data_IF_471138466633
#
_entry.id   IF_471138466633
#
_cell.length_a   1.000
_cell.length_b   1.000
_cell.length_c   1.000
_cell.angle_alpha   90.00
_cell.angle_beta   90.00
_cell.angle_gamma   90.00
#
_symmetry.space_group_name_H-M   'P 1'
#
loop_
_entity.id
_entity.type
_entity.pdbx_description
1 polymer ?
#
# COMPACT_ATOMS: atom_id res chain seq x y z
N UNK A 1 -10.67 -1.22 9.95
CA UNK A 1 -9.19 -0.71 9.36
C UNK A 1 -9.22 -0.94 7.69
N UNK A 2 -8.61 -0.06 7.12
CA UNK A 2 -8.00 -0.69 5.76
C UNK A 2 -6.51 -0.70 5.64
N UNK A 3 -6.11 -1.36 4.65
CA UNK A 3 -4.61 -1.94 4.27
C UNK A 3 -4.09 -0.87 3.76
N UNK A 4 -2.75 -0.42 3.57
CA UNK A 4 -2.40 0.71 3.01
C UNK A 4 -0.75 -0.09 2.48
N UNK A 5 -0.49 0.31 0.93
CA UNK A 5 0.18 -0.11 0.58
C UNK A 5 1.08 0.77 -0.53
N UNK A 6 2.42 1.47 -0.20
CA UNK A 6 3.12 2.49 -1.04
C UNK A 6 4.03 1.74 -1.83
N UNK A 7 3.93 1.93 -3.25
CA UNK A 7 5.47 1.13 -3.83
C UNK A 7 5.60 2.11 -5.44
N UNK A 8 6.31 1.32 -6.03
CA UNK A 8 6.67 1.80 -7.46
C UNK A 8 6.37 0.73 -8.54
N UNK A 9 5.95 1.35 -9.90
CA UNK A 9 5.69 0.89 -11.36
C UNK A 9 7.06 0.32 -11.93
N UNK A 10 7.81 -0.76 -11.18
CA UNK A 10 9.35 -1.78 -11.39
C UNK A 10 8.60 -3.34 -11.35
N UNK A 11 9.06 -3.63 -12.38
CA UNK A 11 8.90 -5.44 -11.99
C UNK A 11 9.60 -5.64 -10.88
N UNK A 12 10.50 -5.99 -10.19
CA UNK A 12 10.90 -6.07 -8.87
C UNK A 12 9.96 -6.08 -7.92
N UNK A 13 9.32 -4.86 -7.57
CA UNK A 13 8.11 -4.55 -6.96
C UNK A 13 6.50 -4.91 -7.25
N UNK A 14 6.08 -4.80 -8.87
CA UNK A 14 5.24 -5.58 -9.03
C UNK A 14 4.98 -6.81 -8.84
N UNK A 15 5.91 -7.89 -8.98
CA UNK A 15 5.71 -8.98 -8.73
C UNK A 15 5.25 -9.46 -7.35
N UNK A 16 5.98 -8.99 -6.09
CA UNK A 16 5.34 -8.83 -4.93
C UNK A 16 4.05 -8.27 -4.78
N UNK A 17 3.71 -6.84 -5.47
CA UNK A 17 2.35 -6.85 -5.44
C UNK A 17 1.04 -7.97 -5.40
N UNK A 18 1.62 -8.77 -6.77
CA UNK A 18 0.68 -9.55 -7.26
C UNK A 18 0.87 -11.41 -6.14
N UNK A 19 1.58 -11.66 -5.61
CA UNK A 19 2.00 -12.23 -4.70
C UNK A 19 0.94 -11.99 -3.31
N UNK A 20 0.96 -10.71 -3.34
CA UNK A 20 0.75 -10.14 -1.81
C UNK A 20 -1.11 -9.70 -2.04
N UNK A 21 -1.46 -9.47 -3.32
CA UNK A 21 -2.54 -9.49 -3.73
C UNK A 21 -3.45 -11.01 -3.58
N UNK A 22 -2.45 -11.76 -4.05
CA UNK A 22 -3.68 -13.66 -4.23
C UNK A 22 -3.33 -13.47 -2.50
N UNK A 23 -2.31 -12.93 -1.75
CA UNK A 23 -2.71 -13.46 0.13
C UNK A 23 -3.90 -13.07 0.74
N UNK A 24 -3.94 -11.55 0.20
CA UNK A 24 -5.45 -10.78 0.68
C UNK A 24 -6.29 -11.47 0.73
N UNK A 25 -6.55 -11.39 -1.35
CA UNK A 25 -8.22 -12.61 -1.30
C UNK A 25 -7.96 -13.57 -0.80
N UNK A 26 -7.16 -14.29 -0.73
CA UNK A 26 -6.89 -15.64 0.30
C UNK A 26 -7.59 -15.27 2.08
N UNK A 27 -7.47 -14.01 2.38
CA UNK A 27 -7.90 -13.98 3.92
C UNK A 27 -8.66 -12.71 4.34
N UNK A 28 -9.39 -12.13 2.80
CA UNK A 28 -10.88 -11.51 2.26
C UNK A 28 -10.21 -10.29 2.95
N UNK A 29 -8.42 -9.50 2.87
CA UNK A 29 -8.75 -8.13 3.15
C UNK A 29 -8.51 -7.66 1.47
N UNK A 30 -8.55 -7.98 0.44
CA UNK A 30 -8.62 -7.71 -1.10
C UNK A 30 -9.21 -6.34 -0.87
N UNK A 31 -10.63 -6.14 -0.72
CA UNK A 31 -11.80 -4.99 -0.32
C UNK A 31 -11.04 -3.51 0.33
N UNK A 32 -10.26 -4.05 1.30
CA UNK A 32 -10.16 -3.40 2.56
C UNK A 32 -8.64 -2.54 2.11
N UNK A 33 -7.77 -2.90 0.31
CA UNK A 33 -6.84 -2.77 0.72
C UNK A 33 -6.82 -1.80 -0.78
N UNK A 34 -5.82 -0.87 -0.44
CA UNK A 34 -5.56 0.59 -1.15
C UNK A 34 -4.09 0.61 -1.72
N UNK A 35 -3.19 0.42 -2.86
CA UNK A 35 -2.40 0.17 -3.28
C UNK A 35 -1.70 1.82 -4.06
N UNK A 36 -1.10 2.60 -3.73
CA UNK A 36 -0.54 3.93 -4.02
C UNK A 36 0.37 3.58 -4.88
N UNK A 37 0.97 3.78 -5.88
CA UNK A 37 1.91 3.32 -6.87
C UNK A 37 2.70 4.55 -7.68
N UNK A 38 3.98 4.89 -7.99
CA UNK A 38 4.48 6.01 -8.66
C UNK A 38 4.74 5.63 -9.95
N UNK A 39 4.42 6.27 -10.42
CA UNK A 39 4.75 6.45 -12.19
C UNK A 39 4.46 7.21 -13.09
N UNK A 40 4.47 7.78 -14.06
CA UNK A 40 4.56 9.02 -14.87
C UNK A 40 3.66 8.15 -15.92
N UNK A 41 3.72 6.70 -16.21
CA UNK A 41 2.47 6.27 -17.11
C UNK A 41 2.42 4.78 -16.57
N UNK A 42 1.40 4.00 -16.45
CA UNK A 42 1.71 2.74 -15.76
C UNK A 42 2.26 2.04 -16.59
N UNK A 43 3.05 0.92 -16.74
CA UNK A 43 3.26 -0.09 -17.47
C UNK A 43 2.17 -1.06 -17.73
N UNK A 44 2.70 -1.92 -18.51
CA UNK A 44 1.84 -3.12 -18.97
C UNK A 44 1.69 -4.09 -18.17
N UNK A 45 2.31 -4.20 -17.08
CA UNK A 45 1.65 -5.04 -16.13
C UNK A 45 1.12 -4.45 -15.05
N UNK A 46 1.24 -3.18 -15.15
CA UNK A 46 0.42 -2.50 -13.85
C UNK A 46 -1.00 -2.12 -14.28
N UNK A 47 -0.83 -2.17 -15.83
CA UNK A 47 -2.16 -2.10 -16.44
C UNK A 47 -3.20 -3.34 -16.37
N UNK A 48 -2.19 -4.11 -16.53
CA UNK A 48 -2.88 -5.98 -16.47
C UNK A 48 -3.49 -6.02 -15.16
N UNK A 49 -3.03 -5.66 -14.11
CA UNK A 49 -3.38 -5.48 -12.62
C UNK A 49 -4.43 -4.99 -12.64
N UNK A 50 -4.17 -3.99 -12.85
CA UNK A 50 -5.24 -2.62 -12.36
C UNK A 50 -6.71 -3.01 -13.33
N UNK A 51 -6.78 -3.55 -14.00
CA UNK A 51 -7.70 -3.71 -15.31
C UNK A 51 -8.18 -5.33 -14.94
N UNK A 52 -7.81 -6.24 -13.97
CA UNK A 52 -7.79 -7.59 -13.16
C UNK A 52 -9.72 -7.51 -12.59
N UNK A 53 -10.49 -7.53 -13.31
CA UNK A 53 -12.06 -7.50 -12.40
C UNK A 53 -12.21 -8.92 -11.13
N UNK A 54 -11.27 -9.41 -10.99
CA UNK A 54 -11.12 -10.21 -9.47
C UNK A 54 -10.40 -9.79 -8.58
N UNK A 55 -9.88 -8.90 -9.02
CA UNK A 55 -8.98 -8.07 -7.79
C UNK A 55 -9.73 -6.51 -7.52
N UNK A 56 -10.21 -6.29 -6.11
CA UNK A 56 -11.28 -5.77 -5.96
C UNK A 56 -10.53 -4.64 -5.05
N UNK A 57 -8.90 -4.70 -4.73
CA UNK A 57 -8.34 -3.82 -3.96
C UNK A 57 -8.30 -2.17 -5.11
N UNK A 58 -8.60 -1.19 -4.66
CA UNK A 58 -8.20 -0.21 -5.08
C UNK A 58 -6.80 0.36 -5.48
N UNK A 59 -6.22 1.37 -6.88
CA UNK A 59 -5.17 1.53 -6.86
C UNK A 59 -4.81 3.11 -7.10
N UNK A 60 -4.20 4.01 -6.52
CA UNK A 60 -4.16 5.10 -6.72
C UNK A 60 -2.81 5.58 -7.58
N UNK A 61 -2.59 6.53 -8.25
CA UNK A 61 -1.42 6.66 -9.32
C UNK A 61 -1.01 7.82 -9.40
N UNK A 62 0.42 8.05 -8.76
CA UNK A 62 1.32 9.84 -8.85
C UNK A 62 2.41 9.47 -9.14
N UNK A 63 2.62 10.52 -9.95
CA UNK A 63 4.13 11.03 -10.53
C UNK A 63 4.70 11.18 -9.05
N UNK A 64 6.36 10.70 -9.53
CA UNK A 64 7.45 11.37 -8.70
C UNK A 64 7.30 12.90 -9.14
N UNK A 65 7.73 14.03 -8.62
CA UNK A 65 6.95 15.25 -8.28
C UNK A 65 8.20 15.82 -7.31
N UNK A 66 9.00 14.78 -6.32
CA UNK A 66 9.86 15.36 -5.20
C UNK A 66 10.85 16.26 -6.17
N UNK A 67 11.49 17.20 -5.47
CA UNK A 67 12.75 18.28 -5.96
C UNK A 67 13.95 17.64 -5.14
N UNK A 68 14.65 17.28 -6.12
CA UNK A 68 16.28 17.00 -5.62
C UNK A 68 16.05 15.73 -4.78
N UNK A 69 15.45 14.28 -4.97
CA UNK A 69 15.32 13.25 -4.82
C UNK A 69 16.36 12.34 -4.51
N UNK A 70 17.09 12.97 -2.95
CA UNK A 70 18.35 12.16 -2.44
C UNK A 70 18.10 10.66 -2.18
N UNK A 71 17.27 10.42 -1.46
CA UNK A 71 16.87 9.05 -1.16
C UNK A 71 15.20 8.52 -1.61
N UNK A 72 15.96 7.46 -2.15
CA UNK A 72 15.04 6.98 -3.10
C UNK A 72 13.21 6.46 -2.23
N UNK A 73 13.85 5.77 -1.07
CA UNK A 73 12.40 5.18 -0.24
C UNK A 73 11.97 6.69 0.50
N UNK A 74 12.21 8.04 0.52
CA UNK A 74 11.10 9.37 0.69
C UNK A 74 10.18 9.47 -0.44
N UNK A 75 10.44 8.28 -1.64
CA UNK A 75 8.89 8.18 -2.81
C UNK A 75 7.68 8.25 -1.89
N UNK A 76 7.53 7.33 -1.18
CA UNK A 76 6.84 6.41 -0.67
C UNK A 76 5.78 7.69 0.33
N UNK A 77 6.27 8.35 0.95
CA UNK A 77 5.35 8.99 1.84
C UNK A 77 4.95 10.54 0.67
N UNK A 78 6.14 10.44 -0.18
CA UNK A 78 5.61 11.71 -1.32
C UNK A 78 4.27 11.27 -1.63
N UNK A 79 4.30 9.91 -2.22
CA UNK A 79 2.94 9.76 -3.43
C UNK A 79 1.46 9.62 -2.04
N UNK A 80 1.87 9.31 -1.13
CA UNK A 80 0.97 8.76 0.27
C UNK A 80 0.41 10.48 0.65
N UNK A 81 1.00 11.23 0.55
CA UNK A 81 0.79 12.64 0.64
C UNK A 81 -0.05 12.98 0.15
N UNK A 82 0.33 12.94 -1.71
CA UNK A 82 -0.49 13.47 -2.58
C UNK A 82 -2.18 12.73 -2.61
N UNK A 83 -2.07 11.30 -2.48
CA UNK A 83 -3.35 10.57 -2.27
C UNK A 83 -4.35 11.05 -0.94
N UNK A 84 -3.59 11.67 0.03
CA UNK A 84 -4.62 12.02 1.48
C UNK A 84 -4.81 13.20 0.75
N UNK A 85 -4.26 14.12 -0.44
CA UNK A 85 -4.67 15.43 -0.46
C UNK A 85 -5.90 15.79 -1.45
N UNK A 86 -6.06 14.33 -2.58
CA UNK A 86 -6.72 14.36 -3.57
C UNK A 86 -8.11 13.58 -2.61
N UNK A 87 -7.90 12.75 -1.71
CA UNK A 87 -8.86 11.59 -1.25
C UNK A 87 -8.91 12.38 0.08
N UNK A 88 -9.46 13.29 0.78
CA UNK A 88 -9.44 13.75 2.33
C UNK A 88 -10.90 12.31 2.77
N UNK A 89 -11.46 11.91 2.47
CA UNK A 89 -12.15 10.97 2.57
C UNK A 89 -11.22 10.39 3.84
N UNK A 90 -10.28 9.72 3.28
CA UNK A 90 -9.65 8.82 3.92
C UNK A 90 -8.57 9.38 5.25
N UNK A 91 -8.97 10.63 5.53
CA UNK A 91 -8.14 11.24 6.48
C UNK A 91 -8.82 10.91 7.64
N UNK A 92 -9.78 10.30 7.86
CA UNK A 92 -10.30 9.83 9.38
C UNK A 92 -10.55 8.26 9.42
N UNK A 93 -9.62 7.92 8.46
CA UNK A 93 -9.44 6.28 8.33
C UNK A 93 -8.53 5.63 9.34
N UNK A 94 -8.68 4.45 9.73
CA UNK A 94 -7.48 3.98 10.27
C UNK A 94 -6.52 3.12 9.57
N UNK A 95 -5.26 2.95 9.38
CA UNK A 95 -4.53 2.35 8.06
C UNK A 95 -3.58 1.38 9.17
N UNK A 96 -3.58 0.03 8.29
CA UNK A 96 -2.20 -0.78 8.75
C UNK A 96 -1.63 -0.27 7.29
N UNK A 97 -0.16 0.54 7.19
CA UNK A 97 0.66 0.30 6.50
C UNK A 97 1.81 -1.08 6.33
N UNK A 98 1.98 -1.59 5.44
CA UNK A 98 3.05 -2.18 5.19
C UNK A 98 3.58 -2.40 3.79
N UNK A 99 4.93 -2.85 3.60
CA UNK A 99 5.40 -2.88 2.56
C UNK A 99 4.78 -4.17 1.35
N UNK A 100 5.11 -4.31 0.01
CA UNK A 100 4.78 -5.22 -0.95
C UNK A 100 4.97 -6.36 -0.32
N UNK A 101 5.82 -6.39 0.07
CA UNK A 101 6.99 -7.86 0.27
C UNK A 101 6.25 -8.56 1.66
N UNK A 102 5.51 -8.06 2.24
CA UNK A 102 4.20 -8.94 3.48
C UNK A 102 3.04 -8.99 3.14
N UNK A 103 2.71 -10.57 3.50
CA UNK A 103 1.91 -11.33 3.10
C UNK A 103 1.45 -11.80 4.91
N UNK A 104 -0.17 -12.35 5.32
CA UNK A 104 -0.21 -12.70 6.12
C UNK A 104 -0.09 -14.07 5.89
N UNK A 105 0.20 -15.26 7.19
CA UNK A 105 0.14 -16.55 7.04
C UNK A 105 -1.20 -17.18 7.93
N UNK A 106 -1.75 -15.79 8.78
CA UNK A 106 -3.35 -15.91 9.22
C UNK A 106 -4.04 -14.97 9.46
N UNK A 107 -5.55 -15.13 8.86
CA UNK A 107 -6.58 -13.70 9.25
C UNK A 107 -6.11 -13.24 10.51
N UNK A 108 -6.04 -12.25 10.56
CA UNK A 108 -5.74 -11.08 11.68
C UNK A 108 -6.96 -10.36 12.18
N UNK A 109 -7.71 -10.16 13.31
CA UNK A 109 -8.57 -9.41 14.30
C UNK A 109 -7.92 -8.14 14.58
N UNK A 110 -8.15 -6.63 13.70
CA UNK A 110 -7.74 -5.97 14.09
C UNK A 110 -8.53 -4.94 14.72
N UNK A 111 -8.96 -5.20 15.87
CA UNK A 111 -10.42 -4.69 16.02
C UNK A 111 -10.08 -4.23 17.72
N UNK A 112 -9.34 -4.71 18.02
CA UNK A 112 -8.64 -4.30 19.42
C UNK A 112 -7.35 -3.26 18.81
N UNK A 113 -6.84 -2.95 17.92
CA UNK A 113 -5.56 -1.88 17.53
C UNK A 113 -6.62 -0.79 17.13
N UNK A 114 -7.61 -1.20 16.42
CA UNK A 114 -8.21 -0.13 16.13
C UNK A 114 -9.09 0.62 17.09
N UNK A 115 -9.67 0.29 18.20
CA UNK A 115 -10.17 0.84 19.45
C UNK A 115 -9.14 1.51 20.48
N UNK A 116 -8.06 0.78 20.72
CA UNK A 116 -7.65 1.13 21.84
C UNK A 116 -6.77 2.58 21.34
N UNK A 117 -6.95 3.55 20.32
CA UNK A 117 -6.68 4.87 20.45
C UNK A 117 -4.68 4.97 20.48
N UNK A 118 -4.32 4.02 19.93
CA UNK A 118 -3.03 4.17 19.61
C UNK A 118 -2.05 4.01 18.49
N UNK A 119 -0.85 4.45 18.12
CA UNK A 119 -0.07 4.18 17.26
C UNK A 119 0.57 2.50 17.50
N UNK A 120 0.64 1.44 16.32
CA UNK A 120 0.95 0.59 16.65
C UNK A 120 2.37 0.51 15.27
N UNK A 121 3.51 0.61 16.18
CA UNK A 121 4.74 0.33 15.15
C UNK A 121 5.58 -0.80 15.28
N UNK A 122 6.22 -1.18 14.20
CA UNK A 122 7.39 -2.19 14.79
C UNK A 122 8.82 -1.68 15.32
N UNK A 123 8.84 -2.44 16.26
CA UNK A 123 10.62 -2.49 17.06
C UNK A 123 11.61 -2.62 15.98
N UNK A 124 12.05 -1.51 15.71
CA UNK A 124 13.22 -1.39 14.41
C UNK A 124 14.47 -1.75 15.68
N UNK A 125 14.30 -1.57 16.58
CA UNK A 125 15.56 -1.67 17.37
C UNK A 125 16.02 -2.67 17.88
N UNK A 126 15.58 -3.53 17.79
CA UNK A 126 15.93 -5.01 17.53
C UNK A 126 16.54 -5.99 16.36
N UNK A 127 16.46 -5.09 15.17
CA UNK A 127 16.97 -5.39 13.98
C UNK A 127 18.55 -4.68 13.89
N UNK A 128 18.74 -3.75 14.60
CA UNK A 128 20.04 -2.90 14.52
C UNK A 128 21.46 -3.55 15.34
#
# INVERSE_FOLDING_TARGET
>A
MKILVATFDHNYYLWQVLVQINNFMKYGYDDDTIYVISTSSPSPVLKSIMNNDKIKSKFFIYKDERINPKYPSSLRPHILEKMFLEHPEYNNETFFYCDPDMIFTKKIDFTEMENDNKWHLSDTRSYI
#
